data_IF_214442612560
#
_entry.id   IF_214442612560
#
_cell.length_a   1.000
_cell.length_b   1.000
_cell.length_c   1.000
_cell.angle_alpha   90.00
_cell.angle_beta   90.00
_cell.angle_gamma   90.00
#
_symmetry.space_group_name_H-M   'P 1'
#
loop_
_entity.id
_entity.type
_entity.pdbx_description
1 polymer ?
#
# COMPACT_ATOMS: atom_id res chain seq x y z
N UNK A 1 29.80 -28.25 -18.77
CA UNK A 1 29.31 -27.26 -18.57
C UNK A 1 30.27 -26.51 -18.01
N UNK A 2 30.31 -24.98 -18.31
CA UNK A 2 31.28 -24.19 -17.54
C UNK A 2 31.39 -23.66 -16.81
N UNK A 3 31.82 -23.69 -15.17
CA UNK A 3 31.15 -22.94 -13.86
C UNK A 3 31.38 -21.65 -13.73
N UNK A 4 31.93 -20.89 -14.86
CA UNK A 4 31.85 -19.48 -14.95
C UNK A 4 30.51 -19.10 -15.78
N UNK A 5 29.72 -19.71 -16.78
CA UNK A 5 28.47 -19.78 -17.46
C UNK A 5 27.18 -19.81 -16.54
N UNK A 6 27.54 -20.62 -15.41
CA UNK A 6 26.37 -20.99 -13.98
C UNK A 6 26.31 -19.54 -13.49
N UNK A 7 27.73 -19.21 -12.74
CA UNK A 7 28.29 -17.99 -12.30
C UNK A 7 27.34 -16.52 -12.68
N UNK A 8 27.81 -16.40 -13.73
CA UNK A 8 26.95 -15.40 -14.81
C UNK A 8 25.83 -15.50 -15.09
N UNK A 9 25.08 -16.77 -15.21
CA UNK A 9 23.42 -16.57 -15.16
C UNK A 9 22.70 -16.59 -13.88
N UNK A 10 23.35 -16.95 -12.86
CA UNK A 10 23.03 -16.86 -11.47
C UNK A 10 23.27 -15.19 -10.89
N UNK A 11 24.52 -14.54 -11.51
CA UNK A 11 24.04 -13.22 -11.11
C UNK A 11 23.01 -12.09 -12.12
N UNK A 12 22.85 -12.44 -13.58
CA UNK A 12 22.03 -11.78 -14.18
C UNK A 12 20.95 -11.98 -13.71
N UNK A 13 20.41 -13.16 -13.18
CA UNK A 13 19.16 -13.67 -12.42
C UNK A 13 18.88 -12.75 -11.12
N UNK A 14 19.81 -12.49 -10.48
CA UNK A 14 19.87 -11.88 -9.07
C UNK A 14 19.61 -10.30 -9.50
N UNK A 15 20.74 -9.97 -10.49
CA UNK A 15 19.67 -8.40 -10.82
C UNK A 15 18.45 -8.00 -11.83
N UNK A 16 18.14 -8.92 -12.26
CA UNK A 16 16.80 -8.69 -12.60
C UNK A 16 15.63 -9.16 -11.45
N UNK A 17 16.09 -9.75 -10.54
CA UNK A 17 15.32 -10.01 -9.19
C UNK A 17 15.48 -9.10 -8.12
N UNK A 18 16.76 -8.39 -7.89
CA UNK A 18 16.70 -7.06 -7.84
C UNK A 18 15.83 -5.84 -8.24
N UNK A 19 16.31 -5.63 -9.36
CA UNK A 19 15.52 -4.72 -10.37
C UNK A 19 13.71 -4.65 -10.20
N UNK A 20 12.97 -6.19 -9.95
CA UNK A 20 11.28 -6.57 -9.73
C UNK A 20 11.39 -6.05 -8.58
N UNK A 21 12.27 -6.47 -7.10
CA UNK A 21 11.70 -6.06 -5.99
C UNK A 21 11.96 -4.52 -5.89
N UNK A 22 12.72 -3.68 -6.55
CA UNK A 22 12.59 -1.97 -6.29
C UNK A 22 10.95 -1.45 -6.91
N UNK A 23 10.54 -2.36 -8.01
CA UNK A 23 9.68 -1.92 -8.78
C UNK A 23 8.36 -2.06 -7.57
N UNK A 24 8.23 -3.57 -7.28
CA UNK A 24 7.16 -3.49 -6.08
C UNK A 24 7.55 -2.62 -5.01
N UNK A 25 8.42 -2.82 -4.47
CA UNK A 25 8.89 -1.62 -3.59
C UNK A 25 8.33 -0.26 -3.82
N UNK A 26 8.70 -0.03 -4.53
CA UNK A 26 7.67 1.53 -5.28
C UNK A 26 6.53 1.68 -5.76
N UNK A 27 5.94 0.44 -5.72
CA UNK A 27 4.25 0.60 -6.23
C UNK A 27 3.81 0.00 -4.75
N UNK A 28 4.51 -0.33 -3.98
CA UNK A 28 3.42 -0.53 -2.68
C UNK A 28 3.88 0.63 -1.69
N UNK A 29 4.69 1.51 -1.72
CA UNK A 29 4.99 2.61 -1.28
C UNK A 29 3.73 4.06 -2.17
N UNK A 30 3.73 3.88 -3.02
CA UNK A 30 2.37 4.85 -4.06
C UNK A 30 1.29 4.20 -2.99
N UNK A 31 0.68 2.88 -3.19
CA UNK A 31 -0.03 2.14 -2.58
C UNK A 31 -0.44 2.87 -0.93
N UNK A 32 0.81 3.01 -0.33
CA UNK A 32 0.60 3.14 1.26
C UNK A 32 -0.01 4.57 1.14
N UNK A 33 0.73 5.23 0.25
CA UNK A 33 0.17 6.95 0.28
C UNK A 33 -1.03 6.57 -0.29
N UNK A 34 -2.11 6.19 -1.31
CA UNK A 34 -2.97 6.03 -1.18
C UNK A 34 -4.44 6.30 -0.55
N UNK A 35 -4.02 5.00 0.44
CA UNK A 35 -4.62 4.36 1.59
C UNK A 35 -4.71 5.16 2.71
N UNK A 36 -3.78 6.53 2.79
CA UNK A 36 -3.17 7.11 4.02
C UNK A 36 -4.25 8.03 3.31
N UNK A 37 -4.32 8.56 2.53
CA UNK A 37 -5.52 9.69 1.16
C UNK A 37 -6.61 9.38 1.43
N UNK A 38 -7.09 7.74 1.37
CA UNK A 38 -8.36 7.30 1.01
C UNK A 38 -8.93 7.58 2.99
N UNK A 39 -8.40 6.70 3.73
CA UNK A 39 -8.10 7.58 4.88
C UNK A 39 -8.62 8.64 5.45
N UNK A 40 -7.85 9.38 5.18
CA UNK A 40 -8.55 11.23 4.88
C UNK A 40 -9.60 11.57 4.62
N UNK A 41 -9.97 10.38 3.25
CA UNK A 41 -10.91 11.21 2.79
C UNK A 41 -12.61 10.30 3.21
N UNK A 42 -12.35 9.25 4.21
CA UNK A 42 -13.68 8.74 5.50
C UNK A 42 -13.22 9.38 6.13
N UNK A 43 -12.45 10.43 6.95
CA UNK A 43 -13.00 10.65 8.17
C UNK A 43 -13.45 11.85 7.64
N UNK A 44 -13.27 12.73 6.59
CA UNK A 44 -13.87 13.64 6.17
C UNK A 44 -15.33 13.21 5.63
N UNK A 45 -15.86 12.00 5.21
CA UNK A 45 -16.99 11.61 5.13
C UNK A 45 -17.95 11.54 6.61
N UNK A 46 -17.25 10.77 6.83
CA UNK A 46 -17.81 10.54 8.56
C UNK A 46 -18.05 11.72 8.95
N UNK A 47 -17.33 12.99 9.34
CA UNK A 47 -17.84 14.28 9.77
C UNK A 47 -18.86 14.82 9.49
N UNK A 48 -18.66 14.55 8.10
CA UNK A 48 -20.05 15.31 6.76
C UNK A 48 -21.41 14.99 7.78
N UNK A 49 -21.49 13.68 7.29
CA UNK A 49 -21.88 12.63 8.22
C UNK A 49 -22.68 12.96 8.92
N UNK A 50 -21.91 12.94 10.25
CA UNK A 50 -22.90 13.55 11.30
C UNK A 50 -23.17 14.61 12.17
N UNK A 51 -22.15 15.85 11.11
CA UNK A 51 -22.93 17.02 11.14
C UNK A 51 -24.37 17.21 10.73
N UNK A 52 -24.65 16.40 9.29
CA UNK A 52 -25.83 16.58 8.58
C UNK A 52 -26.87 15.38 9.30
N UNK A 53 -26.41 14.58 10.48
CA UNK A 53 -28.06 13.86 11.30
C UNK A 53 -27.88 14.72 12.57
N UNK A 54 -29.20 14.77 12.55
CA UNK A 54 -30.26 15.83 13.29
C UNK A 54 -30.43 14.83 15.01
N UNK A 55 -29.41 13.95 14.87
CA UNK A 55 -29.41 12.78 15.83
C UNK A 55 -28.35 12.98 16.91
N UNK A 56 -27.35 13.69 16.21
CA UNK A 56 -26.31 13.63 17.25
C UNK A 56 -25.13 12.49 17.05
N UNK A 57 -25.78 11.09 16.75
CA UNK A 57 -24.75 9.84 16.58
C UNK A 57 -23.47 10.32 15.44
N UNK A 58 -22.43 9.47 16.53
CA UNK A 58 -21.00 9.25 15.51
C UNK A 58 -21.19 8.03 14.89
N UNK A 59 -20.58 8.47 13.06
CA UNK A 59 -20.78 7.53 12.65
C UNK A 59 -19.20 6.53 12.36
N UNK A 60 -19.22 6.18 13.33
CA UNK A 60 -17.56 5.29 13.61
C UNK A 60 -17.58 4.03 12.00
N UNK A 61 -17.24 4.96 10.77
CA UNK A 61 -16.97 3.77 9.94
C UNK A 61 -16.17 2.44 10.21
N UNK A 62 -14.68 3.20 11.03
CA UNK A 62 -13.74 2.33 11.61
C UNK A 62 -14.33 1.62 12.60
N UNK A 63 -14.56 0.02 12.52
CA UNK A 63 -15.52 -0.44 14.10
C UNK A 63 -13.70 -0.70 13.89
N UNK A 64 -13.49 -0.67 15.73
CA UNK A 64 -12.23 -1.34 16.33
C UNK A 64 -12.25 -2.75 16.15
N UNK A 65 -11.55 -2.95 15.23
CA UNK A 65 -10.88 -4.75 14.99
C UNK A 65 -10.39 -4.65 16.27
N UNK A 66 -11.12 -5.43 17.35
CA UNK A 66 -10.39 -5.64 18.39
C UNK A 66 -9.90 -7.17 18.25
#
# INVERSE_FOLDING_TARGET
MSAIKDILSGLKTTIELNTKVVSVSNAVSELTKDVRNLDRRLVRVETIIEIARPDGSVLRIARDDT
#
